data_IF_924426538151
#
_entry.id   IF_924426538151
#
_cell.length_a   1.000
_cell.length_b   1.000
_cell.length_c   1.000
_cell.angle_alpha   90.00
_cell.angle_beta   90.00
_cell.angle_gamma   90.00
#
_symmetry.space_group_name_H-M   'P 1'
#
loop_
_entity.id
_entity.type
_entity.pdbx_description
1 polymer ?
2 non-polymer ?
3 water ?
#
# COMPACT_ATOMS: atom_id res chain seq x y z
N UNK A 10 -18.91 21.62 -3.54
CA UNK A 10 -19.42 20.35 -2.94
C UNK A 10 -18.82 20.09 -1.55
N UNK A 11 -18.06 21.07 -1.04
CA UNK A 11 -17.45 20.98 0.28
C UNK A 11 -18.42 21.29 1.42
N UNK A 12 -19.62 21.75 1.07
CA UNK A 12 -20.74 21.87 2.01
C UNK A 12 -21.11 20.49 2.57
N UNK A 13 -20.66 19.44 1.88
CA UNK A 13 -20.90 18.05 2.27
C UNK A 13 -19.95 17.58 3.37
N UNK A 14 -18.89 18.35 3.60
CA UNK A 14 -17.91 18.07 4.65
C UNK A 14 -18.30 18.69 5.98
N UNK A 15 -19.11 19.74 5.92
CA UNK A 15 -19.56 20.46 7.12
C UNK A 15 -20.90 19.92 7.65
N UNK A 16 -21.57 19.09 6.87
CA UNK A 16 -22.85 18.50 7.27
C UNK A 16 -22.73 17.12 7.88
N UNK A 17 -23.87 16.41 8.01
CA UNK A 17 -23.86 15.03 8.51
C UNK A 17 -23.43 14.04 7.42
N UNK A 18 -22.72 12.98 7.82
CA UNK A 18 -22.10 12.06 6.86
C UNK A 18 -23.07 11.45 5.85
N UNK A 19 -24.33 11.29 6.25
CA UNK A 19 -25.38 10.68 5.39
C UNK A 19 -25.54 11.34 4.02
N UNK A 20 -25.46 12.67 3.98
CA UNK A 20 -25.59 13.42 2.73
C UNK A 20 -24.36 13.23 1.84
N UNK A 21 -23.19 13.02 2.46
CA UNK A 21 -21.95 12.76 1.73
C UNK A 21 -21.97 11.36 1.12
N UNK A 22 -22.31 10.36 1.94
CA UNK A 22 -22.35 8.96 1.51
C UNK A 22 -23.31 8.73 0.33
N UNK A 23 -24.51 9.29 0.42
CA UNK A 23 -25.52 9.16 -0.64
C UNK A 23 -25.11 9.91 -1.90
N UNK A 24 -24.33 10.97 -1.73
CA UNK A 24 -23.77 11.71 -2.85
C UNK A 24 -22.72 10.88 -3.59
N UNK A 25 -21.91 10.16 -2.81
CA UNK A 25 -20.89 9.26 -3.34
C UNK A 25 -21.52 8.08 -4.07
N UNK A 26 -22.61 7.56 -3.50
CA UNK A 26 -23.42 6.51 -4.13
C UNK A 26 -24.11 7.01 -5.40
N UNK A 27 -24.42 8.30 -5.45
CA UNK A 27 -25.08 8.89 -6.62
C UNK A 27 -24.11 9.18 -7.77
N UNK A 28 -22.85 9.50 -7.43
CA UNK A 28 -21.86 9.84 -8.47
C UNK A 28 -21.01 8.64 -8.93
N UNK A 29 -21.40 7.44 -8.52
CA UNK A 29 -20.82 6.20 -9.06
C UNK A 29 -20.98 6.18 -10.58
N UNK A 30 -19.91 5.81 -11.31
CA UNK A 30 -19.98 5.71 -12.77
C UNK A 30 -21.08 4.75 -13.21
N UNK A 31 -21.73 5.07 -14.34
CA UNK A 31 -22.79 4.21 -14.87
C UNK A 31 -22.22 2.86 -15.26
N UNK A 32 -22.95 1.80 -14.86
CA UNK A 32 -22.54 0.41 -15.12
C UNK A 32 -22.13 0.20 -16.58
N UNK A 33 -21.00 -0.48 -16.76
CA UNK A 33 -20.35 -0.61 -18.07
C UNK A 33 -20.45 -2.02 -18.67
N UNK A 34 -20.85 -2.06 -19.93
CA UNK A 34 -20.92 -3.33 -20.68
C UNK A 34 -19.78 -3.43 -21.69
N UNK A 35 -19.31 -4.66 -21.93
CA UNK A 35 -18.24 -4.91 -22.89
C UNK A 35 -18.76 -5.28 -24.28
N UNK A 36 -19.78 -6.13 -24.33
CA UNK A 36 -20.29 -6.78 -25.55
C UNK A 36 -19.27 -7.72 -26.22
N UNK A 46 -13.19 -13.86 -24.81
CA UNK A 46 -14.27 -14.04 -25.79
C UNK A 46 -14.64 -12.76 -26.55
N UNK A 47 -14.72 -11.61 -25.85
CA UNK A 47 -14.89 -10.37 -26.62
C UNK A 47 -13.60 -10.02 -27.36
N UNK A 48 -13.75 -9.39 -28.51
CA UNK A 48 -12.62 -8.97 -29.35
C UNK A 48 -11.83 -7.86 -28.65
N UNK A 49 -10.55 -7.76 -28.97
CA UNK A 49 -9.68 -6.75 -28.33
C UNK A 49 -10.18 -5.34 -28.58
N UNK A 50 -10.62 -5.08 -29.82
CA UNK A 50 -11.23 -3.81 -30.21
C UNK A 50 -12.30 -3.34 -29.22
N UNK A 51 -13.14 -4.28 -28.81
CA UNK A 51 -14.24 -3.99 -27.90
C UNK A 51 -13.76 -3.89 -26.43
N UNK A 52 -12.69 -4.59 -26.09
CA UNK A 52 -12.03 -4.42 -24.79
C UNK A 52 -11.25 -3.11 -24.74
N UNK A 53 -10.63 -2.74 -25.87
CA UNK A 53 -10.02 -1.42 -26.01
C UNK A 53 -11.05 -0.31 -25.79
N UNK A 54 -12.22 -0.46 -26.40
CA UNK A 54 -13.35 0.48 -26.22
C UNK A 54 -13.80 0.62 -24.78
N UNK A 55 -13.87 -0.51 -24.06
CA UNK A 55 -14.19 -0.54 -22.63
C UNK A 55 -13.19 0.24 -21.80
N UNK A 56 -11.91 -0.05 -22.03
CA UNK A 56 -10.81 0.63 -21.35
C UNK A 56 -10.92 2.14 -21.57
N UNK A 57 -11.17 2.55 -22.82
CA UNK A 57 -11.34 3.95 -23.19
C UNK A 57 -12.45 4.64 -22.40
N UNK A 58 -13.54 3.92 -22.17
CA UNK A 58 -14.70 4.42 -21.43
C UNK A 58 -14.47 4.40 -19.90
N UNK A 59 -13.73 3.41 -19.43
CA UNK A 59 -13.28 3.36 -18.03
C UNK A 59 -12.47 4.58 -17.60
N UNK A 60 -11.60 5.04 -18.48
CA UNK A 60 -10.78 6.24 -18.27
C UNK A 60 -11.69 7.46 -18.14
N UNK A 61 -12.62 7.60 -19.09
CA UNK A 61 -13.52 8.76 -19.13
C UNK A 61 -14.34 8.88 -17.85
N UNK A 62 -14.98 7.80 -17.44
CA UNK A 62 -15.83 7.79 -16.24
C UNK A 62 -15.07 7.97 -14.91
N UNK A 63 -13.83 7.48 -14.84
CA UNK A 63 -12.99 7.68 -13.65
C UNK A 63 -12.66 9.16 -13.46
N UNK A 64 -12.57 9.89 -14.57
CA UNK A 64 -12.23 11.31 -14.54
C UNK A 64 -13.42 12.16 -14.10
N UNK A 65 -14.58 11.93 -14.71
CA UNK A 65 -15.81 12.65 -14.34
C UNK A 65 -16.24 12.36 -12.91
N UNK A 66 -15.96 11.16 -12.43
CA UNK A 66 -16.21 10.76 -11.04
C UNK A 66 -15.34 11.54 -10.05
N UNK A 67 -14.04 11.61 -10.35
CA UNK A 67 -13.08 12.36 -9.53
C UNK A 67 -13.46 13.84 -9.45
N UNK A 68 -13.89 14.40 -10.58
CA UNK A 68 -14.42 15.77 -10.64
C UNK A 68 -15.55 16.01 -9.64
N UNK A 69 -16.24 14.94 -9.25
CA UNK A 69 -17.41 15.01 -8.38
C UNK A 69 -17.09 14.62 -6.92
N UNK A 70 -15.83 14.33 -6.63
CA UNK A 70 -15.39 14.09 -5.25
C UNK A 70 -15.26 15.44 -4.53
N UNK A 71 -16.01 15.61 -3.41
CA UNK A 71 -15.91 16.85 -2.66
C UNK A 71 -14.48 17.09 -2.20
N UNK A 72 -13.92 18.23 -2.61
CA UNK A 72 -12.52 18.57 -2.32
C UNK A 72 -11.61 18.57 -3.54
N UNK A 73 -11.72 17.51 -4.36
CA UNK A 73 -10.81 17.30 -5.49
C UNK A 73 -10.70 18.50 -6.43
N UNK A 74 -11.84 18.99 -6.89
CA UNK A 74 -11.91 20.10 -7.83
C UNK A 74 -11.27 21.38 -7.30
N UNK A 75 -11.04 21.44 -5.98
CA UNK A 75 -10.42 22.61 -5.34
C UNK A 75 -8.90 22.47 -5.16
N UNK A 76 -8.30 21.53 -5.88
CA UNK A 76 -6.86 21.51 -6.03
C UNK A 76 -6.59 22.23 -7.32
N UNK A 77 -5.36 22.66 -7.55
CA UNK A 77 -4.96 23.21 -8.85
C UNK A 77 -5.04 22.11 -9.89
N UNK A 78 -5.21 22.48 -11.16
CA UNK A 78 -5.27 21.50 -12.25
C UNK A 78 -4.07 20.56 -12.30
N UNK A 79 -2.89 21.06 -11.94
CA UNK A 79 -1.67 20.26 -11.96
C UNK A 79 -1.69 19.19 -10.88
N UNK A 80 -2.17 19.55 -9.69
CA UNK A 80 -2.31 18.59 -8.59
C UNK A 80 -3.43 17.59 -8.83
N UNK A 81 -4.48 18.02 -9.52
CA UNK A 81 -5.57 17.12 -9.91
C UNK A 81 -5.11 16.04 -10.88
N UNK A 82 -4.30 16.43 -11.85
CA UNK A 82 -3.72 15.48 -12.81
C UNK A 82 -2.73 14.54 -12.15
N UNK A 83 -1.87 15.09 -11.30
CA UNK A 83 -0.86 14.31 -10.60
C UNK A 83 -1.48 13.30 -9.66
N UNK A 84 -2.54 13.72 -8.97
CA UNK A 84 -3.29 12.85 -8.10
C UNK A 84 -3.91 11.71 -8.90
N UNK A 85 -4.60 12.04 -10.00
CA UNK A 85 -5.29 11.02 -10.79
C UNK A 85 -4.37 10.03 -11.49
N UNK A 86 -3.28 10.52 -12.10
CA UNK A 86 -2.24 9.64 -12.66
C UNK A 86 -1.77 8.57 -11.67
N UNK A 87 -1.59 8.97 -10.42
CA UNK A 87 -1.04 8.05 -9.42
C UNK A 87 -2.05 7.00 -8.90
N UNK A 88 -3.34 7.32 -8.95
CA UNK A 88 -4.38 6.47 -8.32
C UNK A 88 -5.59 6.12 -9.19
N UNK A 89 -5.59 6.54 -10.46
CA UNK A 89 -6.74 6.26 -11.34
C UNK A 89 -7.02 4.78 -11.50
N UNK A 90 -5.95 3.97 -11.54
CA UNK A 90 -6.05 2.51 -11.65
C UNK A 90 -6.45 1.83 -10.34
N UNK A 91 -6.10 2.46 -9.21
CA UNK A 91 -6.61 2.01 -7.91
C UNK A 91 -8.12 2.16 -7.85
N UNK A 92 -8.63 3.25 -8.39
CA UNK A 92 -10.07 3.52 -8.41
C UNK A 92 -10.78 2.50 -9.30
N UNK A 93 -10.22 2.25 -10.49
CA UNK A 93 -10.73 1.20 -11.38
C UNK A 93 -10.71 -0.18 -10.77
N UNK A 94 -9.54 -0.57 -10.29
CA UNK A 94 -9.37 -1.88 -9.70
C UNK A 94 -10.35 -2.12 -8.55
N UNK A 95 -10.57 -1.10 -7.71
CA UNK A 95 -11.47 -1.22 -6.55
C UNK A 95 -12.92 -1.41 -6.99
N UNK A 96 -13.30 -0.73 -8.08
CA UNK A 96 -14.58 -0.96 -8.73
C UNK A 96 -14.77 -2.41 -9.12
N UNK A 97 -13.79 -2.98 -9.82
CA UNK A 97 -13.85 -4.37 -10.29
C UNK A 97 -13.94 -5.35 -9.13
N UNK A 98 -13.16 -5.09 -8.07
CA UNK A 98 -13.15 -5.95 -6.89
C UNK A 98 -14.46 -5.93 -6.10
N UNK A 99 -15.10 -4.76 -6.04
CA UNK A 99 -16.40 -4.60 -5.39
C UNK A 99 -17.48 -5.45 -6.08
N UNK A 100 -17.61 -5.28 -7.41
CA UNK A 100 -18.57 -6.04 -8.22
C UNK A 100 -18.29 -7.57 -8.23
N UNK A 101 -17.12 -7.95 -7.70
CA UNK A 101 -16.70 -9.35 -7.67
C UNK A 101 -16.91 -10.02 -6.31
N UNK A 102 -17.30 -9.23 -5.31
CA UNK A 102 -17.52 -9.72 -3.94
C UNK A 102 -18.53 -10.87 -3.86
N UNK A 103 -19.69 -10.78 -4.57
CA UNK A 103 -20.61 -11.90 -4.55
C UNK A 103 -20.30 -12.99 -5.58
N UNK A 104 -19.02 -13.14 -5.96
CA UNK A 104 -18.56 -14.19 -6.89
C UNK A 104 -17.47 -15.03 -6.26
N UNK A 105 -17.19 -16.18 -6.86
CA UNK A 105 -16.14 -17.07 -6.38
C UNK A 105 -15.12 -17.40 -7.47
N UNK A 106 -13.86 -17.02 -7.22
CA UNK A 106 -12.74 -17.22 -8.14
C UNK A 106 -12.96 -16.60 -9.52
N UNK A 107 -13.81 -15.56 -9.56
CA UNK A 107 -14.15 -14.89 -10.81
C UNK A 107 -14.13 -13.40 -10.60
N UNK A 108 -14.01 -12.66 -11.70
CA UNK A 108 -13.93 -11.21 -11.66
C UNK A 108 -14.91 -10.59 -12.65
N UNK A 109 -15.64 -9.58 -12.17
CA UNK A 109 -16.58 -8.84 -12.99
C UNK A 109 -15.88 -7.62 -13.60
N UNK A 110 -15.31 -7.83 -14.79
CA UNK A 110 -14.61 -6.79 -15.51
C UNK A 110 -15.61 -5.85 -16.18
N UNK A 111 -16.81 -6.37 -16.41
CA UNK A 111 -17.95 -5.61 -16.93
C UNK A 111 -19.26 -6.29 -16.54
N UNK A 112 -20.39 -5.64 -16.83
CA UNK A 112 -21.73 -6.18 -16.55
C UNK A 112 -21.99 -7.50 -17.27
N UNK A 113 -21.33 -7.67 -18.41
CA UNK A 113 -21.48 -8.85 -19.25
C UNK A 113 -20.15 -9.57 -19.43
N UNK A 114 -19.19 -9.28 -18.55
CA UNK A 114 -17.89 -9.94 -18.62
C UNK A 114 -17.42 -10.42 -17.25
N UNK A 115 -17.61 -11.71 -17.01
CA UNK A 115 -17.21 -12.36 -15.78
C UNK A 115 -16.22 -13.43 -16.17
N UNK A 116 -14.99 -13.30 -15.69
CA UNK A 116 -13.94 -14.22 -16.08
C UNK A 116 -13.26 -14.79 -14.88
N UNK A 117 -13.00 -16.09 -14.93
CA UNK A 117 -12.15 -16.74 -13.96
C UNK A 117 -10.71 -16.47 -14.36
N UNK A 118 -9.77 -17.05 -13.62
CA UNK A 118 -8.35 -16.82 -13.82
C UNK A 118 -7.88 -17.34 -15.18
N UNK A 119 -8.52 -18.40 -15.67
CA UNK A 119 -8.21 -18.95 -16.98
C UNK A 119 -8.71 -18.03 -18.09
N UNK A 120 -9.90 -17.48 -17.91
CA UNK A 120 -10.47 -16.51 -18.82
C UNK A 120 -9.75 -15.16 -18.79
N UNK A 121 -9.31 -14.73 -17.60
CA UNK A 121 -8.55 -13.49 -17.46
C UNK A 121 -7.26 -13.52 -18.33
N UNK A 122 -6.48 -14.60 -18.18
CA UNK A 122 -5.23 -14.79 -18.94
C UNK A 122 -5.47 -15.01 -20.44
N UNK A 123 -6.60 -15.63 -20.80
CA UNK A 123 -6.98 -15.82 -22.21
C UNK A 123 -7.45 -14.52 -22.87
N UNK A 124 -8.03 -13.63 -22.07
CA UNK A 124 -8.47 -12.33 -22.55
C UNK A 124 -7.29 -11.35 -22.65
N UNK A 125 -6.11 -11.80 -22.23
CA UNK A 125 -4.86 -11.04 -22.42
C UNK A 125 -4.39 -10.22 -21.24
N UNK A 126 -4.85 -10.58 -20.05
CA UNK A 126 -4.47 -9.85 -18.83
C UNK A 126 -3.31 -10.50 -18.08
N UNK A 127 -2.61 -11.43 -18.73
CA UNK A 127 -1.44 -12.12 -18.14
C UNK A 127 -1.79 -12.85 -16.85
N UNK A 128 -1.07 -12.53 -15.78
CA UNK A 128 -1.33 -13.12 -14.46
C UNK A 128 -2.04 -12.18 -13.48
N UNK A 129 -2.62 -11.09 -13.99
CA UNK A 129 -3.31 -10.11 -13.15
C UNK A 129 -4.53 -10.68 -12.41
N UNK A 130 -5.15 -11.73 -12.96
CA UNK A 130 -6.32 -12.38 -12.33
C UNK A 130 -6.03 -12.80 -10.91
N UNK A 131 -4.92 -13.51 -10.70
CA UNK A 131 -4.44 -13.87 -9.37
C UNK A 131 -4.30 -12.65 -8.45
N UNK A 132 -3.69 -11.59 -8.97
CA UNK A 132 -3.45 -10.39 -8.19
C UNK A 132 -4.77 -9.72 -7.77
N UNK A 133 -5.71 -9.67 -8.69
CA UNK A 133 -7.03 -9.11 -8.44
C UNK A 133 -7.89 -9.99 -7.50
N UNK A 134 -7.76 -11.30 -7.59
CA UNK A 134 -8.52 -12.18 -6.70
C UNK A 134 -8.02 -12.08 -5.26
N UNK A 135 -6.70 -12.07 -5.10
CA UNK A 135 -6.10 -11.82 -3.81
C UNK A 135 -6.68 -10.58 -3.11
N UNK A 136 -6.89 -9.51 -3.88
CA UNK A 136 -7.54 -8.29 -3.36
C UNK A 136 -9.03 -8.50 -3.08
N UNK A 137 -9.70 -9.27 -3.94
CA UNK A 137 -11.11 -9.56 -3.77
C UNK A 137 -11.32 -10.33 -2.46
N UNK A 138 -10.55 -11.41 -2.27
CA UNK A 138 -10.63 -12.21 -1.05
C UNK A 138 -10.51 -11.33 0.20
N UNK A 139 -9.53 -10.43 0.16
CA UNK A 139 -9.24 -9.52 1.26
C UNK A 139 -10.45 -8.64 1.62
N UNK A 140 -11.14 -8.15 0.60
CA UNK A 140 -12.37 -7.35 0.75
C UNK A 140 -13.59 -8.20 1.16
N UNK A 141 -13.56 -9.48 0.80
CA UNK A 141 -14.63 -10.44 1.08
C UNK A 141 -14.54 -10.95 2.51
N UNK A 142 -13.32 -10.95 3.05
CA UNK A 142 -13.10 -11.38 4.42
C UNK A 142 -13.52 -10.32 5.43
N UNK A 143 -14.24 -9.31 4.94
CA UNK A 143 -14.62 -8.14 5.73
C UNK A 143 -16.10 -7.77 5.66
N UNK A 144 -16.85 -8.46 4.79
CA UNK A 144 -18.26 -8.12 4.52
C UNK A 144 -18.40 -6.67 4.08
N UNK A 145 -17.53 -6.27 3.14
CA UNK A 145 -17.47 -4.89 2.69
C UNK A 145 -18.81 -4.42 2.13
N UNK A 146 -19.28 -3.30 2.67
CA UNK A 146 -20.59 -2.78 2.30
C UNK A 146 -20.46 -1.65 1.29
N UNK A 147 -21.51 -1.49 0.50
CA UNK A 147 -21.52 -0.50 -0.57
C UNK A 147 -21.12 0.91 -0.10
N UNK A 148 -21.57 1.29 1.10
CA UNK A 148 -21.26 2.59 1.70
C UNK A 148 -19.80 2.73 2.12
N UNK A 149 -19.25 1.69 2.72
CA UNK A 149 -17.83 1.62 3.07
C UNK A 149 -16.96 1.70 1.80
N UNK A 150 -17.39 0.99 0.76
CA UNK A 150 -16.69 0.95 -0.53
C UNK A 150 -16.48 2.33 -1.17
N UNK A 151 -17.54 3.15 -1.22
CA UNK A 151 -17.48 4.47 -1.86
C UNK A 151 -16.71 5.52 -1.04
N UNK A 152 -16.61 5.28 0.26
CA UNK A 152 -15.80 6.11 1.14
C UNK A 152 -14.32 5.72 1.03
N UNK A 153 -14.05 4.42 1.06
CA UNK A 153 -12.70 3.88 0.81
C UNK A 153 -12.14 4.30 -0.56
N UNK A 154 -13.01 4.38 -1.56
CA UNK A 154 -12.64 4.76 -2.92
C UNK A 154 -12.27 6.23 -3.03
N UNK A 155 -13.05 7.11 -2.40
CA UNK A 155 -12.74 8.53 -2.36
C UNK A 155 -11.50 8.80 -1.51
N UNK A 156 -11.32 8.03 -0.45
CA UNK A 156 -10.10 8.06 0.38
C UNK A 156 -8.84 7.50 -0.31
N UNK A 157 -8.99 6.52 -1.21
CA UNK A 157 -7.86 6.02 -1.98
C UNK A 157 -7.34 7.10 -2.93
N UNK A 158 -8.27 7.81 -3.57
CA UNK A 158 -7.93 8.93 -4.44
C UNK A 158 -7.16 10.03 -3.69
N UNK A 159 -7.65 10.38 -2.49
CA UNK A 159 -7.06 11.44 -1.67
C UNK A 159 -5.75 11.02 -1.01
N UNK A 160 -5.50 9.72 -0.95
CA UNK A 160 -4.25 9.21 -0.37
C UNK A 160 -3.07 9.14 -1.34
N UNK A 161 -3.22 9.77 -2.50
CA UNK A 161 -2.16 9.84 -3.51
C UNK A 161 -0.78 10.19 -2.89
N UNK A 162 0.28 9.68 -3.51
CA UNK A 162 1.63 10.01 -3.05
C UNK A 162 2.52 10.43 -4.22
N UNK A 163 1.93 11.13 -5.19
CA UNK A 163 2.66 11.61 -6.37
C UNK A 163 3.81 12.57 -6.04
N UNK A 164 4.98 12.29 -6.60
CA UNK A 164 6.15 13.19 -6.45
C UNK A 164 5.92 14.53 -7.14
N UNK A 165 4.92 14.57 -8.02
CA UNK A 165 4.60 15.76 -8.80
C UNK A 165 3.65 16.73 -8.08
N UNK A 166 3.19 16.37 -6.88
CA UNK A 166 2.24 17.19 -6.14
C UNK A 166 2.90 18.46 -5.57
N UNK A 167 2.33 19.61 -5.95
CA UNK A 167 2.77 20.91 -5.47
C UNK A 167 2.28 21.15 -4.05
N UNK A 168 0.96 21.25 -3.89
CA UNK A 168 0.34 21.62 -2.63
C UNK A 168 0.03 20.39 -1.80
N UNK A 169 1.01 19.91 -1.05
CA UNK A 169 0.87 18.72 -0.22
C UNK A 169 -0.10 18.91 0.95
N UNK A 170 -0.13 20.13 1.49
CA UNK A 170 -1.02 20.51 2.58
C UNK A 170 -2.48 20.37 2.15
N UNK A 171 -2.79 20.82 0.94
CA UNK A 171 -4.13 20.77 0.37
C UNK A 171 -4.61 19.35 0.03
N UNK A 172 -3.67 18.47 -0.30
CA UNK A 172 -3.98 17.06 -0.55
C UNK A 172 -4.24 16.37 0.79
N UNK A 173 -3.35 16.63 1.75
CA UNK A 173 -3.45 16.12 3.11
C UNK A 173 -4.80 16.45 3.75
N UNK A 174 -5.24 17.69 3.54
CA UNK A 174 -6.50 18.20 4.06
C UNK A 174 -7.71 17.44 3.49
N UNK A 175 -7.74 17.25 2.17
CA UNK A 175 -8.74 16.41 1.50
C UNK A 175 -8.75 15.00 2.08
N UNK A 176 -7.56 14.45 2.27
CA UNK A 176 -7.38 13.10 2.81
C UNK A 176 -7.89 12.95 4.23
N UNK A 177 -7.64 13.98 5.04
CA UNK A 177 -8.06 14.01 6.44
C UNK A 177 -9.58 14.06 6.55
N UNK A 178 -10.20 14.88 5.71
CA UNK A 178 -11.66 15.06 5.70
C UNK A 178 -12.39 13.78 5.29
N UNK A 179 -11.82 13.09 4.30
CA UNK A 179 -12.37 11.81 3.88
C UNK A 179 -12.10 10.71 4.90
N UNK A 180 -10.98 10.80 5.61
CA UNK A 180 -10.70 9.87 6.71
C UNK A 180 -11.71 10.09 7.84
N UNK A 181 -11.86 11.35 8.24
CA UNK A 181 -12.86 11.75 9.23
C UNK A 181 -14.25 11.25 8.84
N UNK A 182 -14.67 11.54 7.60
CA UNK A 182 -15.97 11.11 7.08
C UNK A 182 -16.20 9.59 7.16
N UNK A 183 -15.13 8.82 6.97
CA UNK A 183 -15.20 7.36 7.12
C UNK A 183 -15.28 6.97 8.59
N UNK A 184 -14.65 7.76 9.46
CA UNK A 184 -14.76 7.54 10.90
C UNK A 184 -16.16 7.88 11.41
N UNK A 185 -16.73 8.98 10.90
CA UNK A 185 -18.08 9.42 11.24
C UNK A 185 -19.15 8.48 10.70
N UNK A 186 -18.87 7.83 9.58
CA UNK A 186 -19.78 6.82 9.05
C UNK A 186 -19.83 5.60 9.96
N UNK A 187 -18.66 5.12 10.37
CA UNK A 187 -18.54 3.92 11.20
C UNK A 187 -19.02 4.17 12.62
N UNK A 188 -18.96 5.43 13.06
CA UNK A 188 -19.43 5.82 14.39
C UNK A 188 -20.94 5.66 14.49
N UNK A 189 -21.67 6.41 13.65
CA UNK A 189 -23.13 6.35 13.61
C UNK A 189 -23.66 5.09 12.95
N UNK A 199 -14.45 0.32 16.89
CA UNK A 199 -13.27 1.14 16.54
C UNK A 199 -12.33 0.49 15.50
N UNK A 200 -12.35 -0.84 15.43
CA UNK A 200 -11.47 -1.58 14.51
C UNK A 200 -11.92 -1.58 13.04
N UNK A 201 -13.19 -1.25 12.80
CA UNK A 201 -13.80 -1.37 11.47
C UNK A 201 -13.14 -0.51 10.38
N UNK A 202 -12.91 0.78 10.68
CA UNK A 202 -12.29 1.71 9.74
C UNK A 202 -10.88 1.30 9.39
N UNK A 203 -10.11 0.88 10.41
CA UNK A 203 -8.74 0.42 10.25
C UNK A 203 -8.58 -0.85 9.44
N UNK A 204 -9.56 -1.75 9.53
CA UNK A 204 -9.57 -2.99 8.75
C UNK A 204 -9.70 -2.74 7.25
N UNK A 205 -10.45 -1.69 6.90
CA UNK A 205 -10.64 -1.26 5.53
C UNK A 205 -9.41 -0.55 4.99
N UNK A 206 -8.79 0.27 5.83
CA UNK A 206 -7.53 0.91 5.51
C UNK A 206 -6.39 -0.07 5.30
N UNK A 207 -6.41 -1.21 5.99
CA UNK A 207 -5.32 -2.18 5.89
C UNK A 207 -5.32 -2.97 4.56
N UNK A 208 -6.34 -2.75 3.73
CA UNK A 208 -6.42 -3.40 2.42
C UNK A 208 -5.89 -2.47 1.32
N UNK A 209 -5.69 -1.19 1.68
CA UNK A 209 -5.14 -0.19 0.76
C UNK A 209 -3.72 -0.47 0.18
N UNK A 210 -2.78 -1.00 0.99
CA UNK A 210 -1.46 -1.36 0.45
C UNK A 210 -1.51 -2.39 -0.68
N UNK A 211 -2.34 -3.42 -0.53
CA UNK A 211 -2.58 -4.41 -1.60
C UNK A 211 -3.30 -3.80 -2.80
N UNK A 212 -4.23 -2.89 -2.55
CA UNK A 212 -4.90 -2.16 -3.63
C UNK A 212 -3.88 -1.39 -4.49
N UNK A 213 -2.91 -0.73 -3.85
CA UNK A 213 -1.90 0.06 -4.58
C UNK A 213 -1.01 -0.86 -5.39
N UNK A 214 -0.59 -1.95 -4.75
CA UNK A 214 0.30 -2.93 -5.34
C UNK A 214 -0.34 -3.61 -6.56
N UNK A 215 -1.60 -3.96 -6.45
CA UNK A 215 -2.37 -4.60 -7.52
C UNK A 215 -2.60 -3.67 -8.70
N UNK A 216 -2.96 -2.41 -8.42
CA UNK A 216 -3.13 -1.40 -9.46
C UNK A 216 -1.81 -1.08 -10.20
N UNK A 217 -0.71 -1.08 -9.48
CA UNK A 217 0.62 -0.94 -10.09
C UNK A 217 0.96 -2.07 -11.05
N UNK A 218 0.61 -3.29 -10.69
CA UNK A 218 0.78 -4.45 -11.56
C UNK A 218 -0.05 -4.33 -12.83
N UNK A 219 -1.32 -3.94 -12.68
CA UNK A 219 -2.23 -3.75 -13.81
C UNK A 219 -1.70 -2.65 -14.73
N UNK A 220 -1.29 -1.55 -14.12
CA UNK A 220 -0.75 -0.41 -14.85
C UNK A 220 0.50 -0.78 -15.64
N UNK A 221 1.44 -1.50 -15.00
CA UNK A 221 2.63 -1.99 -15.67
C UNK A 221 2.33 -2.96 -16.81
N UNK A 222 1.28 -3.78 -16.65
CA UNK A 222 0.80 -4.66 -17.72
C UNK A 222 0.44 -3.86 -18.97
N UNK A 223 -0.41 -2.86 -18.79
CA UNK A 223 -0.91 -2.07 -19.91
C UNK A 223 0.14 -1.13 -20.51
N UNK A 224 1.11 -0.70 -19.69
CA UNK A 224 2.27 0.05 -20.24
C UNK A 224 3.05 -0.83 -21.21
N UNK A 225 3.27 -2.09 -20.84
CA UNK A 225 3.98 -3.05 -21.67
C UNK A 225 3.22 -3.47 -22.90
N UNK A 226 1.89 -3.57 -22.78
CA UNK A 226 1.04 -3.88 -23.93
C UNK A 226 1.08 -2.70 -24.91
N UNK A 227 0.92 -1.49 -24.39
CA UNK A 227 0.90 -0.26 -25.19
C UNK A 227 -0.12 -0.38 -26.32
N UNK A 228 -1.39 -0.53 -25.91
CA UNK A 228 -2.48 -0.88 -26.80
C UNK A 228 -2.72 0.22 -27.84
N UNK A 229 -2.65 -0.19 -29.10
CA UNK A 229 -2.80 0.72 -30.25
C UNK A 229 -1.75 1.86 -30.33
N UNK A 230 -0.58 1.61 -29.73
CA UNK A 230 0.55 2.54 -29.81
C UNK A 230 0.53 3.60 -28.73
N UNK A 231 -0.39 3.44 -27.78
CA UNK A 231 -0.69 4.47 -26.82
C UNK A 231 -0.34 4.08 -25.40
N UNK A 232 0.44 4.95 -24.76
CA UNK A 232 0.81 4.85 -23.35
C UNK A 232 -0.39 5.28 -22.53
N UNK A 233 -0.84 4.44 -21.56
CA UNK A 233 -2.00 4.81 -20.74
C UNK A 233 -1.91 6.20 -20.12
N UNK A 234 -0.71 6.58 -19.66
CA UNK A 234 -0.46 7.93 -19.10
C UNK A 234 -0.85 9.03 -20.09
N UNK A 235 -0.53 8.80 -21.35
CA UNK A 235 -0.71 9.78 -22.40
C UNK A 235 -2.19 9.88 -22.76
N UNK A 236 -2.93 8.78 -22.55
CA UNK A 236 -4.37 8.75 -22.78
C UNK A 236 -5.11 9.46 -21.66
N UNK A 237 -4.72 9.16 -20.42
CA UNK A 237 -5.30 9.81 -19.25
C UNK A 237 -5.16 11.34 -19.30
N UNK A 238 -3.94 11.84 -19.50
CA UNK A 238 -3.69 13.28 -19.56
C UNK A 238 -4.56 14.02 -20.57
N UNK A 239 -4.72 13.46 -21.77
CA UNK A 239 -5.56 14.09 -22.81
C UNK A 239 -7.05 14.15 -22.44
N UNK A 240 -7.53 13.09 -21.79
CA UNK A 240 -8.90 13.04 -21.32
C UNK A 240 -9.10 13.95 -20.12
N UNK A 241 -8.09 14.01 -19.25
CA UNK A 241 -8.11 14.92 -18.11
C UNK A 241 -8.15 16.35 -18.61
N UNK A 242 -7.38 16.61 -19.67
CA UNK A 242 -7.34 17.90 -20.33
C UNK A 242 -8.75 18.34 -20.76
N UNK A 243 -9.44 17.49 -21.51
CA UNK A 243 -10.79 17.78 -21.98
C UNK A 243 -11.79 18.08 -20.85
N UNK A 244 -11.72 17.31 -19.76
CA UNK A 244 -12.62 17.51 -18.63
C UNK A 244 -12.17 18.61 -17.65
N UNK A 245 -11.10 19.33 -17.97
CA UNK A 245 -10.56 20.38 -17.09
C UNK A 245 -10.37 21.73 -17.80
N UNK B 10 5.01 -15.85 23.53
CA UNK B 10 4.95 -14.37 23.73
C UNK B 10 3.53 -13.82 23.48
N UNK B 11 2.57 -14.73 23.28
CA UNK B 11 1.17 -14.36 23.09
C UNK B 11 0.46 -13.93 24.37
N UNK B 12 1.14 -14.13 25.50
CA UNK B 12 0.70 -13.59 26.80
C UNK B 12 0.67 -12.05 26.76
N UNK B 13 1.51 -11.48 25.89
CA UNK B 13 1.59 -10.03 25.69
C UNK B 13 0.34 -9.47 24.99
N UNK B 14 -0.38 -10.35 24.30
CA UNK B 14 -1.68 -10.02 23.71
C UNK B 14 -2.82 -10.10 24.72
N UNK B 15 -2.59 -10.87 25.79
CA UNK B 15 -3.57 -11.05 26.86
C UNK B 15 -3.46 -9.97 27.94
N UNK B 16 -2.23 -9.53 28.22
CA UNK B 16 -2.00 -8.46 29.21
C UNK B 16 -2.29 -7.05 28.71
N UNK B 17 -1.77 -6.04 29.43
CA UNK B 17 -1.93 -4.64 29.03
C UNK B 17 -0.90 -4.24 27.97
N UNK B 18 -1.27 -3.30 27.10
CA UNK B 18 -0.47 -2.97 25.93
C UNK B 18 0.95 -2.44 26.25
N UNK B 19 1.09 -1.78 27.40
CA UNK B 19 2.36 -1.16 27.79
C UNK B 19 3.54 -2.13 27.83
N UNK B 20 3.28 -3.37 28.24
CA UNK B 20 4.30 -4.41 28.32
C UNK B 20 4.63 -4.97 26.93
N UNK B 21 3.64 -4.92 26.03
CA UNK B 21 3.84 -5.32 24.63
C UNK B 21 4.71 -4.29 23.92
N UNK B 22 4.35 -3.02 24.06
CA UNK B 22 5.08 -1.89 23.50
C UNK B 22 6.55 -1.88 23.97
N UNK B 23 6.77 -2.19 25.25
CA UNK B 23 8.12 -2.21 25.83
C UNK B 23 8.92 -3.42 25.36
N UNK B 24 8.21 -4.51 25.08
CA UNK B 24 8.82 -5.71 24.52
C UNK B 24 9.31 -5.42 23.10
N UNK B 25 8.51 -4.64 22.36
CA UNK B 25 8.80 -4.29 20.98
C UNK B 25 9.98 -3.32 20.89
N UNK B 26 10.10 -2.43 21.87
CA UNK B 26 11.24 -1.52 21.96
C UNK B 26 12.52 -2.28 22.32
N UNK B 27 12.40 -3.33 23.13
CA UNK B 27 13.54 -4.14 23.55
C UNK B 27 14.02 -5.12 22.45
N UNK B 28 13.11 -5.55 21.57
CA UNK B 28 13.50 -6.46 20.50
C UNK B 28 13.93 -5.75 19.20
N UNK B 29 13.88 -4.41 19.23
CA UNK B 29 14.46 -3.60 18.16
C UNK B 29 15.91 -3.98 17.88
N UNK B 30 16.24 -4.21 16.59
CA UNK B 30 17.58 -4.58 16.15
C UNK B 30 18.64 -3.61 16.65
N UNK B 31 19.81 -4.13 17.01
CA UNK B 31 20.93 -3.30 17.44
C UNK B 31 21.39 -2.40 16.29
N UNK B 32 21.65 -1.13 16.61
CA UNK B 32 22.08 -0.14 15.63
C UNK B 32 23.30 -0.62 14.84
N UNK B 33 23.21 -0.55 13.51
CA UNK B 33 24.24 -1.09 12.62
C UNK B 33 25.10 0.02 12.02
N UNK B 34 26.40 -0.26 11.91
CA UNK B 34 27.36 0.66 11.32
C UNK B 34 27.83 0.13 9.98
N UNK B 35 28.07 1.03 9.02
CA UNK B 35 28.59 0.65 7.71
C UNK B 35 30.12 0.60 7.68
N UNK B 36 30.77 1.64 8.21
CA UNK B 36 32.22 1.87 8.13
C UNK B 36 32.67 2.35 6.73
N UNK B 46 30.72 6.52 -0.53
CA UNK B 46 31.99 6.64 0.18
C UNK B 46 32.47 5.32 0.80
N UNK B 47 31.55 4.54 1.41
CA UNK B 47 31.97 3.19 1.75
C UNK B 47 32.10 2.36 0.46
N UNK B 48 33.03 1.42 0.46
CA UNK B 48 33.21 0.48 -0.65
C UNK B 48 31.97 -0.43 -0.71
N UNK B 49 31.74 -1.04 -1.87
CA UNK B 49 30.57 -1.91 -2.07
C UNK B 49 30.63 -3.17 -1.19
N UNK B 50 31.83 -3.72 -1.04
CA UNK B 50 32.08 -4.83 -0.10
C UNK B 50 31.53 -4.54 1.30
N UNK B 51 31.71 -3.32 1.76
CA UNK B 51 31.22 -2.85 3.06
C UNK B 51 29.69 -2.66 3.08
N UNK B 52 29.15 -2.14 1.98
CA UNK B 52 27.69 -2.04 1.84
C UNK B 52 27.05 -3.42 1.69
N UNK B 53 27.73 -4.34 1.01
CA UNK B 53 27.28 -5.74 0.91
C UNK B 53 27.26 -6.39 2.29
N UNK B 54 28.28 -6.15 3.10
CA UNK B 54 28.31 -6.63 4.49
C UNK B 54 27.17 -6.07 5.34
N UNK B 55 26.89 -4.78 5.18
CA UNK B 55 25.75 -4.14 5.84
C UNK B 55 24.44 -4.82 5.47
N UNK B 56 24.22 -5.03 4.16
CA UNK B 56 23.01 -5.69 3.65
C UNK B 56 22.84 -7.08 4.27
N UNK B 57 23.91 -7.86 4.27
CA UNK B 57 23.93 -9.22 4.84
C UNK B 57 23.48 -9.24 6.31
N UNK B 58 23.88 -8.23 7.07
CA UNK B 58 23.57 -8.13 8.48
C UNK B 58 22.15 -7.56 8.69
N UNK B 59 21.71 -6.67 7.80
CA UNK B 59 20.31 -6.24 7.74
C UNK B 59 19.31 -7.39 7.57
N UNK B 60 19.72 -8.44 6.85
CA UNK B 60 18.91 -9.63 6.63
C UNK B 60 18.84 -10.48 7.90
N UNK B 61 19.99 -10.76 8.51
CA UNK B 61 20.05 -11.60 9.72
C UNK B 61 19.19 -10.97 10.82
N UNK B 62 19.47 -9.70 11.08
CA UNK B 62 18.80 -8.88 12.06
C UNK B 62 17.26 -8.78 11.88
N UNK B 63 16.79 -8.64 10.65
CA UNK B 63 15.34 -8.60 10.36
C UNK B 63 14.67 -9.93 10.70
N UNK B 64 15.41 -11.03 10.54
CA UNK B 64 14.87 -12.36 10.78
C UNK B 64 14.72 -12.66 12.29
N UNK B 65 15.79 -12.45 13.05
CA UNK B 65 15.77 -12.62 14.49
C UNK B 65 14.75 -11.71 15.18
N UNK B 66 14.56 -10.51 14.62
CA UNK B 66 13.51 -9.59 15.07
C UNK B 66 12.10 -10.16 14.89
N UNK B 67 11.85 -10.67 13.68
CA UNK B 67 10.56 -11.24 13.32
C UNK B 67 10.15 -12.39 14.23
N UNK B 68 11.12 -13.22 14.60
CA UNK B 68 10.92 -14.36 15.50
C UNK B 68 10.51 -13.92 16.90
N UNK B 69 10.72 -12.65 17.21
CA UNK B 69 10.43 -12.09 18.54
C UNK B 69 9.16 -11.24 18.54
N UNK B 70 8.45 -11.22 17.42
CA UNK B 70 7.14 -10.59 17.34
C UNK B 70 6.13 -11.58 17.91
N UNK B 71 5.35 -11.14 18.92
CA UNK B 71 4.35 -12.03 19.51
C UNK B 71 3.38 -12.51 18.44
N UNK B 72 3.21 -13.83 18.36
CA UNK B 72 2.33 -14.44 17.36
C UNK B 72 3.02 -15.04 16.13
N UNK B 73 4.07 -14.37 15.64
CA UNK B 73 4.73 -14.78 14.40
C UNK B 73 5.18 -16.24 14.39
N UNK B 74 5.81 -16.67 15.47
CA UNK B 74 6.28 -18.05 15.58
C UNK B 74 5.15 -19.07 15.70
N UNK B 75 3.94 -18.59 16.00
CA UNK B 75 2.75 -19.47 16.05
C UNK B 75 2.22 -19.83 14.65
N UNK B 76 2.74 -19.16 13.62
CA UNK B 76 2.47 -19.54 12.25
C UNK B 76 3.42 -20.67 11.90
N UNK B 77 3.01 -21.56 11.00
CA UNK B 77 3.88 -22.65 10.52
C UNK B 77 5.08 -22.07 9.77
N UNK B 78 6.18 -22.82 9.73
CA UNK B 78 7.43 -22.38 9.07
C UNK B 78 7.26 -21.88 7.63
N UNK B 79 6.37 -22.52 6.87
CA UNK B 79 6.13 -22.12 5.49
C UNK B 79 5.47 -20.75 5.40
N UNK B 80 4.53 -20.49 6.29
CA UNK B 80 3.87 -19.19 6.38
C UNK B 80 4.75 -18.11 7.00
N UNK B 81 5.64 -18.51 7.90
CA UNK B 81 6.62 -17.58 8.46
C UNK B 81 7.55 -17.06 7.37
N UNK B 82 7.98 -17.97 6.51
CA UNK B 82 8.85 -17.64 5.38
C UNK B 82 8.14 -16.79 4.34
N UNK B 83 6.93 -17.21 3.97
CA UNK B 83 6.15 -16.52 2.95
C UNK B 83 5.84 -15.10 3.40
N UNK B 84 5.45 -14.97 4.66
CA UNK B 84 5.18 -13.67 5.28
C UNK B 84 6.44 -12.79 5.22
N UNK B 85 7.58 -13.34 5.60
CA UNK B 85 8.83 -12.55 5.61
C UNK B 85 9.32 -12.14 4.22
N UNK B 86 9.29 -13.06 3.25
CA UNK B 86 9.60 -12.75 1.85
C UNK B 86 8.84 -11.54 1.33
N UNK B 87 7.56 -11.46 1.67
CA UNK B 87 6.68 -10.42 1.15
C UNK B 87 6.89 -9.04 1.81
N UNK B 88 7.42 -9.02 3.04
CA UNK B 88 7.46 -7.76 3.83
C UNK B 88 8.80 -7.42 4.49
N UNK B 89 9.82 -8.26 4.34
CA UNK B 89 11.12 -8.02 5.01
C UNK B 89 11.75 -6.67 4.65
N UNK B 90 11.56 -6.26 3.40
CA UNK B 90 12.05 -4.95 2.92
C UNK B 90 11.18 -3.77 3.40
N UNK B 91 9.91 -4.04 3.73
CA UNK B 91 9.09 -2.99 4.36
C UNK B 91 9.57 -2.72 5.78
N UNK B 92 10.04 -3.76 6.45
CA UNK B 92 10.57 -3.64 7.81
C UNK B 92 11.86 -2.82 7.78
N UNK B 93 12.72 -3.09 6.81
CA UNK B 93 13.99 -2.39 6.65
C UNK B 93 13.80 -0.94 6.27
N UNK B 94 12.99 -0.72 5.24
CA UNK B 94 12.69 0.62 4.76
C UNK B 94 12.12 1.49 5.88
N UNK B 95 11.25 0.92 6.72
CA UNK B 95 10.63 1.66 7.82
C UNK B 95 11.63 1.98 8.92
N UNK B 96 12.57 1.06 9.15
CA UNK B 96 13.72 1.33 10.00
C UNK B 96 14.49 2.54 9.52
N UNK B 97 14.88 2.53 8.24
CA UNK B 97 15.62 3.66 7.65
C UNK B 97 14.86 4.97 7.74
N UNK B 98 13.54 4.91 7.51
CA UNK B 98 12.67 6.10 7.53
C UNK B 98 12.53 6.74 8.92
N UNK B 99 12.34 5.93 9.96
CA UNK B 99 12.27 6.44 11.35
C UNK B 99 13.55 7.19 11.72
N UNK B 100 14.71 6.54 11.56
CA UNK B 100 16.02 7.11 11.90
C UNK B 100 16.30 8.41 11.13
N UNK B 101 15.48 8.69 10.12
CA UNK B 101 15.69 9.82 9.23
C UNK B 101 14.70 10.97 9.47
N UNK B 102 13.73 10.74 10.36
CA UNK B 102 12.74 11.77 10.73
C UNK B 102 13.37 13.06 11.26
N UNK B 103 14.36 12.95 12.18
CA UNK B 103 15.04 14.15 12.66
C UNK B 103 16.06 14.73 11.69
N UNK B 104 15.94 14.40 10.40
CA UNK B 104 16.85 14.88 9.35
C UNK B 104 16.10 15.61 8.23
N UNK B 105 16.85 16.32 7.40
CA UNK B 105 16.26 17.09 6.30
C UNK B 105 16.89 16.73 4.94
N UNK B 106 16.05 16.16 4.05
CA UNK B 106 16.46 15.73 2.72
C UNK B 106 17.61 14.72 2.74
N UNK B 107 17.69 13.94 3.81
CA UNK B 107 18.77 12.97 4.01
C UNK B 107 18.24 11.69 4.61
N UNK B 108 19.00 10.62 4.41
CA UNK B 108 18.59 9.29 4.85
C UNK B 108 19.69 8.62 5.66
N UNK B 109 19.30 8.09 6.81
CA UNK B 109 20.19 7.35 7.69
C UNK B 109 20.17 5.85 7.36
N UNK B 110 21.05 5.45 6.45
CA UNK B 110 21.15 4.06 6.00
C UNK B 110 21.90 3.23 7.02
N UNK B 111 22.72 3.90 7.82
CA UNK B 111 23.41 3.29 8.96
C UNK B 111 23.74 4.38 9.96
N UNK B 112 24.30 4.00 11.11
CA UNK B 112 24.68 4.96 12.15
C UNK B 112 25.74 5.96 11.65
N UNK B 113 26.59 5.50 10.74
CA UNK B 113 27.69 6.29 10.22
C UNK B 113 27.55 6.47 8.72
N UNK B 114 26.30 6.42 8.25
CA UNK B 114 26.02 6.65 6.83
C UNK B 114 24.74 7.45 6.62
N UNK B 115 24.92 8.74 6.40
CA UNK B 115 23.81 9.64 6.16
C UNK B 115 24.04 10.22 4.76
N UNK B 116 23.07 10.00 3.88
CA UNK B 116 23.23 10.39 2.49
C UNK B 116 22.02 11.16 2.01
N UNK B 117 22.29 12.25 1.29
CA UNK B 117 21.24 12.93 0.55
C UNK B 117 21.00 12.19 -0.77
N UNK B 118 20.18 12.77 -1.62
CA UNK B 118 19.76 12.16 -2.87
C UNK B 118 20.93 11.94 -3.83
N UNK B 119 21.96 12.80 -3.72
CA UNK B 119 23.17 12.70 -4.53
C UNK B 119 24.08 11.57 -4.05
N UNK B 120 24.23 11.48 -2.73
CA UNK B 120 24.97 10.40 -2.11
C UNK B 120 24.27 9.05 -2.19
N UNK B 121 22.93 9.04 -2.22
CA UNK B 121 22.19 7.79 -2.39
C UNK B 121 22.47 7.20 -3.77
N UNK B 122 22.27 8.02 -4.81
CA UNK B 122 22.53 7.62 -6.20
C UNK B 122 24.02 7.33 -6.49
N UNK B 123 24.92 8.05 -5.83
CA UNK B 123 26.37 7.80 -5.96
C UNK B 123 26.83 6.57 -5.16
N UNK B 124 26.07 6.17 -4.16
CA UNK B 124 26.34 4.94 -3.43
C UNK B 124 25.78 3.72 -4.17
N UNK B 125 25.02 3.96 -5.23
CA UNK B 125 24.55 2.90 -6.13
C UNK B 125 23.10 2.46 -5.95
N UNK B 126 22.26 3.37 -5.45
CA UNK B 126 20.87 3.05 -5.15
C UNK B 126 19.92 3.60 -6.20
N UNK B 127 20.46 4.01 -7.34
CA UNK B 127 19.65 4.54 -8.43
C UNK B 127 18.84 5.74 -7.95
N UNK B 128 17.53 5.68 -8.14
CA UNK B 128 16.66 6.78 -7.72
C UNK B 128 15.84 6.46 -6.46
N UNK B 129 16.27 5.46 -5.70
CA UNK B 129 15.57 5.06 -4.48
C UNK B 129 15.50 6.15 -3.42
N UNK B 130 16.49 7.05 -3.42
CA UNK B 130 16.51 8.21 -2.50
C UNK B 130 15.20 9.00 -2.51
N UNK B 131 14.75 9.38 -3.70
CA UNK B 131 13.50 10.12 -3.87
C UNK B 131 12.29 9.36 -3.29
N UNK B 132 12.22 8.06 -3.58
CA UNK B 132 11.16 7.20 -3.08
C UNK B 132 11.18 7.10 -1.55
N UNK B 133 12.37 6.91 -0.99
CA UNK B 133 12.53 6.83 0.46
C UNK B 133 12.26 8.19 1.17
N UNK B 134 12.63 9.30 0.56
CA UNK B 134 12.36 10.62 1.15
C UNK B 134 10.86 10.99 1.14
N UNK B 135 10.16 10.60 0.08
CA UNK B 135 8.70 10.73 0.07
C UNK B 135 8.02 10.00 1.23
N UNK B 136 8.51 8.81 1.56
CA UNK B 136 8.03 8.05 2.71
C UNK B 136 8.39 8.73 4.04
N UNK B 137 9.58 9.31 4.08
CA UNK B 137 10.05 9.99 5.27
C UNK B 137 9.18 11.22 5.54
N UNK B 138 8.92 12.03 4.51
CA UNK B 138 8.11 13.24 4.63
C UNK B 138 6.71 12.94 5.15
N UNK B 139 6.14 11.84 4.66
CA UNK B 139 4.83 11.36 5.05
C UNK B 139 4.77 11.06 6.56
N UNK B 140 5.81 10.38 7.06
CA UNK B 140 5.93 10.02 8.47
C UNK B 140 6.30 11.22 9.37
N UNK B 141 6.91 12.24 8.76
CA UNK B 141 7.36 13.44 9.45
C UNK B 141 6.19 14.39 9.64
N UNK B 142 5.26 14.37 8.69
CA UNK B 142 4.04 15.17 8.74
C UNK B 142 3.09 14.71 9.85
N UNK B 143 3.54 13.76 10.66
CA UNK B 143 2.69 13.08 11.65
C UNK B 143 3.32 13.01 13.05
N UNK B 144 4.56 13.47 13.18
CA UNK B 144 5.32 13.33 14.44
C UNK B 144 5.28 11.90 14.95
N UNK B 145 5.76 10.98 14.13
CA UNK B 145 5.75 9.56 14.46
C UNK B 145 6.58 9.26 15.70
N UNK B 146 5.92 8.76 16.74
CA UNK B 146 6.54 8.43 18.00
C UNK B 146 7.28 7.11 17.89
N UNK B 147 8.29 6.95 18.74
CA UNK B 147 9.05 5.71 18.85
C UNK B 147 8.15 4.51 19.12
N UNK B 148 7.11 4.71 19.94
CA UNK B 148 6.19 3.63 20.34
C UNK B 148 5.24 3.23 19.20
N UNK B 149 4.71 4.23 18.50
CA UNK B 149 3.89 3.98 17.32
C UNK B 149 4.69 3.26 16.23
N UNK B 150 5.91 3.75 15.98
CA UNK B 150 6.81 3.15 14.98
C UNK B 150 6.94 1.62 15.13
N UNK B 151 7.17 1.14 16.35
CA UNK B 151 7.33 -0.29 16.62
C UNK B 151 6.00 -1.07 16.58
N UNK B 152 4.89 -0.35 16.77
CA UNK B 152 3.57 -0.95 16.59
C UNK B 152 3.21 -1.01 15.11
N UNK B 153 3.53 0.07 14.38
CA UNK B 153 3.34 0.15 12.93
C UNK B 153 4.22 -0.87 12.16
N UNK B 154 5.42 -1.12 12.67
CA UNK B 154 6.36 -2.06 12.05
C UNK B 154 5.97 -3.53 12.22
N UNK B 155 5.48 -3.88 13.41
CA UNK B 155 4.99 -5.22 13.68
C UNK B 155 3.68 -5.50 12.94
N UNK B 156 2.84 -4.47 12.82
CA UNK B 156 1.62 -4.53 12.02
C UNK B 156 1.84 -4.61 10.49
N UNK B 157 2.91 -4.01 9.99
CA UNK B 157 3.24 -4.10 8.56
C UNK B 157 3.65 -5.53 8.18
N UNK B 158 4.36 -6.20 9.10
CA UNK B 158 4.75 -7.59 8.94
C UNK B 158 3.53 -8.54 8.94
N UNK B 159 2.59 -8.28 9.86
CA UNK B 159 1.40 -9.12 10.00
C UNK B 159 0.40 -8.85 8.88
N UNK B 160 0.57 -7.73 8.19
CA UNK B 160 -0.29 -7.36 7.05
C UNK B 160 0.17 -7.91 5.70
N UNK B 161 1.04 -8.91 5.73
CA UNK B 161 1.50 -9.58 4.50
C UNK B 161 0.34 -10.04 3.61
N UNK B 162 0.51 -9.90 2.29
CA UNK B 162 -0.52 -10.34 1.34
C UNK B 162 0.04 -11.39 0.37
N UNK B 163 0.97 -12.21 0.86
CA UNK B 163 1.64 -13.25 0.06
C UNK B 163 0.66 -14.30 -0.48
N UNK B 164 0.78 -14.61 -1.78
CA UNK B 164 -0.04 -15.65 -2.42
C UNK B 164 0.35 -17.06 -1.96
N UNK B 165 1.47 -17.16 -1.25
CA UNK B 165 2.00 -18.44 -0.79
C UNK B 165 1.51 -18.85 0.61
N UNK B 166 0.70 -18.00 1.25
CA UNK B 166 0.21 -18.27 2.60
C UNK B 166 -0.86 -19.36 2.59
N UNK B 167 -0.61 -20.42 3.37
CA UNK B 167 -1.54 -21.55 3.52
C UNK B 167 -2.61 -21.23 4.55
N UNK B 168 -2.20 -20.90 5.77
CA UNK B 168 -3.17 -20.60 6.82
C UNK B 168 -3.45 -19.10 6.91
N UNK B 169 -4.43 -18.65 6.13
CA UNK B 169 -4.77 -17.24 6.06
C UNK B 169 -5.39 -16.73 7.35
N UNK B 170 -6.32 -17.51 7.92
CA UNK B 170 -6.99 -17.20 9.18
C UNK B 170 -5.98 -16.81 10.27
N UNK B 171 -4.94 -17.63 10.43
CA UNK B 171 -3.90 -17.41 11.44
C UNK B 171 -3.14 -16.10 11.22
N UNK B 172 -2.80 -15.81 9.97
CA UNK B 172 -2.16 -14.53 9.62
C UNK B 172 -3.11 -13.37 9.94
N UNK B 173 -4.38 -13.53 9.55
CA UNK B 173 -5.43 -12.55 9.84
C UNK B 173 -5.58 -12.28 11.35
N UNK B 174 -5.49 -13.34 12.14
CA UNK B 174 -5.60 -13.25 13.60
C UNK B 174 -4.46 -12.42 14.18
N UNK B 175 -3.24 -12.68 13.71
CA UNK B 175 -2.04 -11.97 14.15
C UNK B 175 -2.14 -10.46 13.89
N UNK B 176 -2.71 -10.14 12.73
CA UNK B 176 -2.81 -8.77 12.25
C UNK B 176 -3.90 -8.00 12.99
N UNK B 177 -4.98 -8.69 13.33
CA UNK B 177 -6.08 -8.12 14.09
C UNK B 177 -5.61 -7.79 15.50
N UNK B 178 -4.83 -8.68 16.10
CA UNK B 178 -4.24 -8.49 17.43
C UNK B 178 -3.30 -7.30 17.47
N UNK B 179 -2.42 -7.20 16.46
CA UNK B 179 -1.51 -6.06 16.35
C UNK B 179 -2.27 -4.78 16.04
N UNK B 180 -3.38 -4.90 15.31
CA UNK B 180 -4.25 -3.74 15.07
C UNK B 180 -4.90 -3.26 16.36
N UNK B 181 -5.50 -4.20 17.10
CA UNK B 181 -6.06 -3.92 18.42
C UNK B 181 -5.01 -3.23 19.31
N UNK B 182 -3.85 -3.85 19.45
CA UNK B 182 -2.73 -3.33 20.23
C UNK B 182 -2.41 -1.86 19.92
N UNK B 183 -2.49 -1.50 18.65
CA UNK B 183 -2.28 -0.13 18.21
C UNK B 183 -3.44 0.77 18.63
N UNK B 184 -4.65 0.22 18.60
CA UNK B 184 -5.81 0.97 19.07
C UNK B 184 -5.81 1.14 20.60
N UNK B 185 -5.38 0.10 21.31
CA UNK B 185 -5.24 0.14 22.77
C UNK B 185 -4.12 1.07 23.23
N UNK B 186 -3.11 1.25 22.37
CA UNK B 186 -2.04 2.20 22.66
C UNK B 186 -2.54 3.64 22.56
N UNK B 187 -3.22 3.94 21.46
CA UNK B 187 -3.71 5.29 21.18
C UNK B 187 -4.87 5.69 22.07
N UNK B 188 -5.51 4.69 22.68
CA UNK B 188 -6.64 4.93 23.59
C UNK B 188 -6.17 5.55 24.90
N UNK B 189 -5.49 4.76 25.72
CA UNK B 189 -4.94 5.23 26.99
C UNK B 189 -3.64 6.02 26.81
N UNK B 199 -9.49 8.91 17.42
CA UNK B 199 -9.52 7.73 16.56
C UNK B 199 -8.82 7.94 15.21
N UNK B 200 -8.64 9.20 14.83
CA UNK B 200 -7.93 9.55 13.58
C UNK B 200 -6.44 9.20 13.60
N UNK B 201 -5.82 9.27 14.78
CA UNK B 201 -4.40 9.00 14.95
C UNK B 201 -3.92 7.63 14.42
N UNK B 202 -4.64 6.57 14.77
CA UNK B 202 -4.31 5.21 14.35
C UNK B 202 -4.38 5.06 12.84
N UNK B 203 -5.43 5.61 12.23
CA UNK B 203 -5.64 5.56 10.79
C UNK B 203 -4.64 6.38 9.99
N UNK B 204 -4.21 7.52 10.53
CA UNK B 204 -3.23 8.37 9.89
C UNK B 204 -1.90 7.66 9.67
N UNK B 205 -1.56 6.75 10.58
CA UNK B 205 -0.38 5.91 10.47
C UNK B 205 -0.58 4.78 9.46
N UNK B 206 -1.74 4.11 9.53
CA UNK B 206 -2.10 3.07 8.57
C UNK B 206 -2.15 3.57 7.12
N UNK B 207 -2.51 4.83 6.92
CA UNK B 207 -2.62 5.41 5.58
C UNK B 207 -1.27 5.68 4.89
N UNK B 208 -0.18 5.49 5.63
CA UNK B 208 1.18 5.61 5.10
C UNK B 208 1.70 4.22 4.68
N UNK B 209 0.94 3.18 4.99
CA UNK B 209 1.31 1.81 4.65
C UNK B 209 1.33 1.47 3.15
N UNK B 210 0.35 1.98 2.37
CA UNK B 210 0.44 1.79 0.91
C UNK B 210 1.74 2.28 0.29
N UNK B 211 2.19 3.47 0.68
CA UNK B 211 3.48 4.02 0.24
C UNK B 211 4.67 3.25 0.77
N UNK B 212 4.55 2.68 1.97
CA UNK B 212 5.61 1.86 2.51
C UNK B 212 5.83 0.61 1.63
N UNK B 213 4.73 -0.03 1.19
CA UNK B 213 4.81 -1.25 0.39
C UNK B 213 5.38 -0.95 -0.99
N UNK B 214 4.88 0.12 -1.59
CA UNK B 214 5.31 0.59 -2.89
C UNK B 214 6.80 0.94 -2.91
N UNK B 215 7.27 1.64 -1.87
CA UNK B 215 8.70 1.98 -1.75
C UNK B 215 9.58 0.76 -1.49
N UNK B 216 9.08 -0.20 -0.73
CA UNK B 216 9.81 -1.44 -0.48
C UNK B 216 9.91 -2.33 -1.73
N UNK B 217 8.85 -2.35 -2.54
CA UNK B 217 8.86 -3.05 -3.84
C UNK B 217 9.91 -2.47 -4.78
N UNK B 218 10.07 -1.15 -4.74
CA UNK B 218 11.08 -0.46 -5.55
C UNK B 218 12.50 -0.81 -5.14
N UNK B 219 12.72 -0.86 -3.82
CA UNK B 219 14.03 -1.20 -3.28
C UNK B 219 14.35 -2.63 -3.66
N UNK B 220 13.37 -3.51 -3.46
CA UNK B 220 13.53 -4.92 -3.76
C UNK B 220 13.84 -5.15 -5.25
N UNK B 221 13.09 -4.49 -6.14
CA UNK B 221 13.32 -4.58 -7.57
C UNK B 221 14.71 -4.07 -7.98
N UNK B 222 15.18 -3.03 -7.30
CA UNK B 222 16.54 -2.52 -7.51
C UNK B 222 17.57 -3.61 -7.25
N UNK B 223 17.55 -4.15 -6.03
CA UNK B 223 18.49 -5.19 -5.63
C UNK B 223 18.34 -6.53 -6.39
N UNK B 224 17.14 -6.84 -6.88
CA UNK B 224 17.00 -7.93 -7.86
C UNK B 224 17.79 -7.65 -9.14
N UNK B 225 17.74 -6.41 -9.61
CA UNK B 225 18.47 -6.02 -10.81
C UNK B 225 19.97 -6.03 -10.63
N UNK B 226 20.43 -5.51 -9.49
CA UNK B 226 21.84 -5.48 -9.15
C UNK B 226 22.36 -6.93 -9.08
N UNK B 227 21.66 -7.77 -8.32
CA UNK B 227 22.03 -9.20 -8.12
C UNK B 227 23.46 -9.29 -7.56
N UNK B 228 23.62 -8.66 -6.39
CA UNK B 228 24.90 -8.40 -5.76
C UNK B 228 25.69 -9.67 -5.47
N UNK B 229 26.86 -9.76 -6.10
CA UNK B 229 27.75 -10.93 -5.97
C UNK B 229 27.15 -12.24 -6.51
N UNK B 230 26.16 -12.10 -7.39
CA UNK B 230 25.55 -13.23 -8.09
C UNK B 230 24.35 -13.77 -7.36
N UNK B 231 23.89 -13.03 -6.37
CA UNK B 231 22.88 -13.51 -5.44
C UNK B 231 21.58 -12.75 -5.55
N UNK B 232 20.51 -13.50 -5.78
CA UNK B 232 19.12 -13.05 -5.70
C UNK B 232 18.81 -12.82 -4.22
N UNK B 233 18.32 -11.63 -3.85
CA UNK B 233 17.94 -11.38 -2.45
C UNK B 233 17.03 -12.46 -1.85
N UNK B 234 16.00 -12.88 -2.60
CA UNK B 234 15.10 -13.95 -2.17
C UNK B 234 15.85 -15.21 -1.70
N UNK B 235 16.87 -15.60 -2.46
CA UNK B 235 17.67 -16.80 -2.23
C UNK B 235 18.53 -16.68 -0.98
N UNK B 236 18.96 -15.45 -0.68
CA UNK B 236 19.74 -15.17 0.54
C UNK B 236 18.85 -15.17 1.77
N UNK B 237 17.68 -14.56 1.65
CA UNK B 237 16.71 -14.53 2.73
C UNK B 237 16.25 -15.93 3.14
N UNK B 238 15.93 -16.78 2.16
CA UNK B 238 15.48 -18.14 2.45
C UNK B 238 16.51 -18.96 3.23
N UNK B 239 17.79 -18.81 2.88
CA UNK B 239 18.86 -19.56 3.57
C UNK B 239 19.07 -19.09 5.00
N UNK B 240 18.96 -17.79 5.22
CA UNK B 240 19.11 -17.26 6.57
C UNK B 240 17.88 -17.55 7.42
N UNK B 241 16.70 -17.54 6.80
CA UNK B 241 15.47 -17.94 7.47
C UNK B 241 15.57 -19.39 7.88
N UNK B 242 16.22 -20.19 7.03
CA UNK B 242 16.46 -21.61 7.27
C UNK B 242 17.41 -21.85 8.45
N UNK B 243 18.44 -21.01 8.57
CA UNK B 243 19.34 -21.03 9.74
C UNK B 243 18.63 -20.68 11.05
N UNK B 244 17.77 -19.68 11.02
CA UNK B 244 17.04 -19.25 12.22
C UNK B 244 15.76 -20.05 12.49
N UNK B 245 15.40 -20.94 11.56
CA UNK B 245 14.18 -21.76 11.71
C UNK B 245 14.47 -23.26 11.67
X LIG C 1 -8.55 -5.43 -21.51
X LIG C 1 -9.35 -6.31 -20.86
X LIG C 1 -10.22 -5.59 -20.03
X LIG C 1 -9.84 -4.16 -20.29
X LIG C 1 -8.84 -4.19 -21.18
X LIG C 1 -10.47 -2.94 -19.65
X LIG C 1 -10.24 -2.88 -18.19
X LIG C 1 -8.86 -2.59 -17.76
X LIG C 1 -8.53 -3.13 -16.34
X LIG C 1 -9.32 -2.39 -15.22
X LIG C 1 -8.90 -2.89 -13.80
X LIG C 1 -8.97 -4.44 -13.68
X LIG C 1 -8.20 -5.14 -14.85
X LIG C 1 -8.76 -4.67 -16.22
X LIG C 1 -11.17 -6.23 -19.22
X LIG C 1 -11.21 -7.62 -19.28
X LIG C 1 -10.33 -8.35 -20.10
X LIG C 1 -9.40 -7.71 -20.91
X LIG C 1 -7.58 -5.74 -22.43
X LIG C 1 -7.61 -5.04 -23.64
X LIG C 1 -6.65 -5.30 -24.63
X LIG C 1 -5.66 -6.26 -24.43
X LIG C 1 -5.61 -6.96 -23.21
X LIG C 1 -6.57 -6.70 -22.21
X LIG C 1 -4.65 -6.49 -25.56
X LIG D 1 23.76 -0.87 -0.59
X LIG D 1 23.70 0.38 -0.03
X LIG D 1 23.13 0.27 1.23
X LIG D 1 22.84 -1.20 1.36
X LIG D 1 23.26 -1.78 0.22
X LIG D 1 22.21 -1.87 2.57
X LIG D 1 20.81 -1.42 2.77
X LIG D 1 19.84 -1.95 1.78
X LIG D 1 18.56 -1.06 1.65
X LIG D 1 17.74 -1.08 2.97
X LIG D 1 16.47 -0.20 2.86
X LIG D 1 16.84 1.23 2.38
X LIG D 1 17.62 1.21 1.04
X LIG D 1 18.92 0.38 1.21
X LIG D 1 22.94 1.38 2.06
X LIG D 1 23.34 2.61 1.56
X LIG D 1 23.91 2.72 0.29
X LIG D 1 24.11 1.61 -0.53
X LIG D 1 24.26 -1.17 -1.83
X LIG D 1 25.15 -2.24 -1.97
X LIG D 1 25.68 -2.56 -3.24
X LIG D 1 25.32 -1.83 -4.37
X LIG D 1 24.43 -0.76 -4.24
X LIG D 1 23.90 -0.44 -2.98
X LIG D 1 25.91 -2.21 -5.73
#
# INVERSE_FOLDING_TARGET
GSSHHHHHHLEVLFQGPVNALVSHLLVVEPEKLYAMPDPAGPDGHLPAVATLSDLFDREIVVTISWAKSIPGFSSLSLSDQMSVLQSVWMEVLVLGVAQRSLPLQDELAFAEDLVLDEEGARAAGLGELGAALLQLVRRLQALRLEREEYVLLKALALANSDSVHIEDAEAVEQLREALHEALLEYEAGRAGPGGGAERRRAGRLLLTLPLLRQTAGKVLAHFYGVKLEGKVPMHKLFLEMLEAMMD
GSSHHHHHHLEVLFQGPVNALVSHLLVVEPEKLYAMPDPAGPDGHLPAVATLSDLFDREIVVTISWAKSIPGFSSLSLSDQMSVLQSVWMEVLVLGVAQRSLPLQDELAFAEDLVLDEEGARAAGLGELGAALLQLVRRLQALRLEREEYVLLKALALANSDSVHIEDAEAVEQLREALHEALLEYEAGRAGPGGGAERRRAGRLLLTLPLLRQTAGKVLAHFYGVKLEGKVPMHKLFLEMLEAMMD
047 N1 C2 C3 C4 C5 C7 N10 C12 C15 C17 C20 C23 C26 C29 C32 C34 C36 C38 C40 C41 C43 C45 C46 C48 C50
047 N1 C2 C3 C4 C5 C7 N10 C12 C15 C17 C20 C23 C26 C29 C32 C34 C36 C38 C40 C41 C43 C45 C46 C48 C50
#
